data_IF_214106199429
#
_entry.id   IF_214106199429
#
_cell.length_a   1.000
_cell.length_b   1.000
_cell.length_c   1.000
_cell.angle_alpha   90.00
_cell.angle_beta   90.00
_cell.angle_gamma   90.00
#
_symmetry.space_group_name_H-M   'P 1'
#
loop_
_entity.id
_entity.type
_entity.pdbx_description
1 polymer ?
#
# COMPACT_ATOMS: atom_id res chain seq x y z
N UNK A 1 4.94 -14.11 -13.03
CA UNK A 1 4.67 -12.96 -12.38
C UNK A 1 6.23 -12.31 -12.40
N UNK A 2 5.65 -10.93 -13.05
CA UNK A 2 7.14 -9.92 -12.93
C UNK A 2 7.08 -9.16 -11.52
N UNK A 3 8.00 -9.44 -10.80
CA UNK A 3 7.85 -8.80 -9.52
C UNK A 3 7.83 -7.36 -9.51
N UNK A 4 7.13 -7.24 -8.60
CA UNK A 4 6.76 -5.68 -8.10
C UNK A 4 8.13 -4.80 -8.43
N UNK A 5 8.39 -3.82 -9.08
CA UNK A 5 9.47 -3.29 -9.53
C UNK A 5 8.99 -2.13 -8.63
N UNK A 6 9.00 -2.34 -6.86
CA UNK A 6 8.66 -0.94 -6.30
C UNK A 6 10.16 -1.08 -5.60
N UNK A 7 11.02 0.17 -5.48
CA UNK A 7 12.01 0.21 -4.87
C UNK A 7 11.71 0.11 -3.01
N UNK A 8 12.59 -0.44 -2.23
CA UNK A 8 12.19 -0.38 -0.95
C UNK A 8 11.79 0.43 -0.10
N UNK A 9 12.54 1.83 -0.15
CA UNK A 9 12.70 2.72 0.36
C UNK A 9 10.31 3.25 0.07
N UNK A 10 9.79 2.96 -1.20
CA UNK A 10 8.31 2.96 -1.84
C UNK A 10 7.67 2.06 -0.91
N UNK A 11 8.60 1.19 -0.90
CA UNK A 11 7.56 -0.42 0.03
C UNK A 11 7.44 -0.22 1.50
N UNK A 12 8.07 0.87 1.75
CA UNK A 12 8.08 1.53 3.11
C UNK A 12 7.22 2.13 3.08
N UNK A 13 7.49 3.37 2.35
CA UNK A 13 6.64 4.69 2.83
C UNK A 13 4.56 4.32 2.13
N UNK A 14 4.54 2.97 1.40
CA UNK A 14 3.77 2.90 1.02
C UNK A 14 2.88 1.78 1.92
N UNK A 15 3.75 1.18 2.79
CA UNK A 15 3.58 0.39 4.15
C UNK A 15 2.91 1.55 4.94
N UNK A 16 3.41 2.20 5.34
CA UNK A 16 3.35 3.58 6.21
C UNK A 16 1.98 4.07 5.80
N UNK A 17 1.71 4.77 4.66
CA UNK A 17 0.67 5.46 4.25
C UNK A 17 -0.51 4.78 3.94
N UNK A 18 -0.63 2.99 3.64
CA UNK A 18 -1.71 2.60 3.75
C UNK A 18 -1.47 1.77 5.37
N UNK A 19 -1.04 2.14 6.29
CA UNK A 19 -0.84 1.41 7.89
C UNK A 19 -0.95 -0.56 7.55
N UNK A 20 -0.20 -0.93 6.73
CA UNK A 20 0.00 -1.87 6.61
C UNK A 20 1.04 -2.93 7.04
N UNK A 21 1.66 -3.89 7.74
CA UNK A 21 3.00 -4.14 7.40
C UNK A 21 3.35 -4.32 6.10
N UNK A 22 5.06 -4.27 6.23
CA UNK A 22 5.85 -4.31 5.12
C UNK A 22 6.17 -5.70 4.52
N UNK A 23 6.09 -6.65 5.22
CA UNK A 23 5.85 -7.89 5.20
C UNK A 23 4.42 -8.37 4.02
N UNK A 24 3.45 -7.88 4.81
CA UNK A 24 2.42 -7.97 3.88
C UNK A 24 2.14 -7.08 2.34
N UNK A 25 2.63 -6.29 2.17
CA UNK A 25 3.21 -5.17 1.51
C UNK A 25 3.70 -6.29 0.35
N UNK A 26 4.55 -6.65 0.82
CA UNK A 26 5.44 -7.32 -0.37
C UNK A 26 4.91 -8.84 -1.02
N UNK A 27 4.20 -9.41 0.31
CA UNK A 27 3.64 -10.59 0.14
C UNK A 27 2.50 -10.19 -1.18
N UNK A 28 1.74 -8.45 -1.16
CA UNK A 28 0.51 -8.07 -1.87
C UNK A 28 0.52 -8.41 -3.53
N UNK A 29 -0.46 -8.80 -4.06
CA UNK A 29 -0.62 -8.57 -5.24
C UNK A 29 -0.80 -7.18 -5.99
N UNK A 30 -0.37 -7.06 -6.89
CA UNK A 30 -0.51 -5.46 -7.67
C UNK A 30 -1.65 -4.52 -7.76
N UNK A 31 -2.87 -5.98 -8.31
CA UNK A 31 -4.41 -5.27 -8.48
C UNK A 31 -4.57 -4.73 -7.30
N UNK A 32 -4.49 -5.29 -5.82
CA UNK A 32 -4.97 -4.99 -4.49
C UNK A 32 -4.07 -3.81 -4.18
N UNK A 33 -2.98 -3.76 -4.47
CA UNK A 33 -2.29 -2.26 -4.01
C UNK A 33 -2.96 -1.32 -4.83
N UNK A 34 -3.48 -1.15 -6.13
CA UNK A 34 -4.17 -0.38 -6.93
C UNK A 34 -5.67 0.00 -6.60
N UNK A 35 -6.38 -1.30 -5.80
CA UNK A 35 -7.35 -0.97 -5.00
C UNK A 35 -7.49 0.03 -3.81
N UNK A 36 -6.47 -0.49 -3.23
CA UNK A 36 -6.20 0.31 -1.78
C UNK A 36 -5.61 1.65 -1.86
N UNK A 37 -5.12 2.25 -3.25
CA UNK A 37 -4.62 3.39 -3.18
C UNK A 37 -6.15 4.12 -4.03
N UNK A 38 -6.78 3.51 -4.80
CA UNK A 38 -7.91 4.10 -5.20
C UNK A 38 -9.22 4.33 -4.10
N UNK A 39 -8.83 3.88 -3.08
CA UNK A 39 -9.66 3.45 -2.00
C UNK A 39 -9.07 4.57 -0.52
N UNK A 40 -7.67 4.72 -0.87
CA UNK A 40 -7.17 5.99 0.12
C UNK A 40 -7.07 7.45 -0.73
N UNK A 41 -7.13 7.79 -1.71
CA UNK A 41 -7.73 8.62 -2.43
C UNK A 41 -9.08 9.19 -2.79
N UNK A 42 -9.96 8.40 -2.70
CA UNK A 42 -11.33 8.19 -2.92
C UNK A 42 -12.00 8.12 -1.25
N UNK A 43 -11.07 8.11 -0.23
CA UNK A 43 -11.58 7.93 1.10
C UNK A 43 -10.06 8.85 2.16
N UNK A 44 -9.70 9.81 1.66
CA UNK A 44 -8.38 10.66 2.62
C UNK A 44 -9.35 11.57 3.73
N UNK A 45 -10.99 10.99 4.16
CA UNK A 45 -11.82 11.51 5.34
C UNK A 45 -11.32 10.45 6.34
N UNK A 46 -11.18 9.23 5.99
CA UNK A 46 -11.46 8.17 7.77
C UNK A 46 -10.11 7.20 7.37
N UNK A 47 -8.89 7.98 7.90
CA UNK A 47 -8.09 7.00 8.93
C UNK A 47 -6.61 7.48 9.42
N UNK A 48 -7.14 8.39 9.97
CA UNK A 48 -5.51 9.15 10.90
C UNK A 48 -5.83 8.54 12.39
N UNK A 49 -7.15 7.91 12.80
CA UNK A 49 -7.26 7.85 14.02
C UNK A 49 -7.61 6.75 14.72
N UNK A 50 -6.67 5.98 15.47
CA UNK A 50 -6.77 5.52 16.47
C UNK A 50 -5.18 5.01 17.38
#
# INVERSE_FOLDING_TARGET
MRPLQISPDTAVKLAEQLNIPLEQLMHMPQHILLQKLAELNAGEDKKGSE
#
